data_IF_767063788232
#
_entry.id   IF_767063788232
#
_cell.length_a   1.000
_cell.length_b   1.000
_cell.length_c   1.000
_cell.angle_alpha   90.00
_cell.angle_beta   90.00
_cell.angle_gamma   90.00
#
_symmetry.space_group_name_H-M   'P 1'
#
loop_
_entity.id
_entity.type
_entity.pdbx_description
1 polymer ?
#
# COMPACT_ATOMS: atom_id res chain seq x y z
N UNK A 1 39.00 50.15 32.00
CA UNK A 1 38.36 49.46 30.80
C UNK A 1 37.28 48.33 31.55
N UNK A 2 37.36 48.12 32.80
CA UNK A 2 36.46 46.72 32.89
C UNK A 2 35.42 47.24 33.56
N UNK A 3 34.59 48.63 33.45
CA UNK A 3 33.30 49.04 34.08
C UNK A 3 32.66 49.09 32.23
N UNK A 4 32.94 49.33 31.92
CA UNK A 4 32.20 49.37 30.23
C UNK A 4 31.84 48.73 29.87
N UNK A 5 32.31 47.12 30.31
CA UNK A 5 31.87 46.07 29.41
C UNK A 5 30.73 45.23 30.25
N UNK A 6 30.73 45.73 31.65
CA UNK A 6 29.52 45.40 32.47
C UNK A 6 28.26 45.77 32.14
N UNK A 7 28.31 47.40 31.72
CA UNK A 7 27.52 48.06 31.63
C UNK A 7 26.06 47.30 29.90
N UNK A 8 27.37 47.32 29.04
CA UNK A 8 26.99 46.37 27.58
C UNK A 8 26.71 45.04 27.66
N UNK A 9 26.78 44.37 28.86
CA UNK A 9 26.34 43.34 29.00
C UNK A 9 24.66 43.22 29.59
N UNK A 10 24.75 44.02 30.67
CA UNK A 10 23.31 44.65 31.63
C UNK A 10 21.86 45.09 29.76
N UNK A 11 22.57 45.61 29.49
CA UNK A 11 21.40 46.00 28.30
C UNK A 11 21.14 45.35 27.50
N UNK A 12 22.34 44.17 26.94
CA UNK A 12 21.97 43.22 26.15
C UNK A 12 20.83 42.14 26.82
N UNK A 13 20.97 41.93 28.17
CA UNK A 13 20.32 41.01 28.61
C UNK A 13 18.41 41.81 28.73
N UNK A 14 18.33 43.48 29.11
CA UNK A 14 17.43 43.99 29.04
C UNK A 14 16.57 43.62 27.41
N UNK A 15 16.98 43.75 26.65
CA UNK A 15 16.48 43.82 25.08
C UNK A 15 16.33 42.78 24.96
N UNK A 16 16.95 41.06 25.45
CA UNK A 16 16.15 39.97 25.03
C UNK A 16 14.56 39.95 26.22
N UNK A 17 14.93 40.37 27.39
CA UNK A 17 13.41 40.30 27.97
C UNK A 17 12.22 40.65 27.51
N UNK A 18 12.45 41.94 26.70
CA UNK A 18 11.65 43.14 26.07
C UNK A 18 10.83 42.01 25.37
N UNK A 19 11.27 41.43 24.23
CA UNK A 19 11.06 40.37 22.84
C UNK A 19 10.05 39.32 23.51
N UNK A 20 9.53 39.14 24.74
CA UNK A 20 8.91 37.73 25.24
C UNK A 20 7.46 38.24 25.53
N UNK A 21 7.26 39.49 25.32
CA UNK A 21 5.41 39.95 25.78
C UNK A 21 5.58 40.55 24.66
N UNK A 22 5.27 40.57 23.25
CA UNK A 22 4.35 41.26 22.35
C UNK A 22 4.11 38.90 21.74
N UNK A 23 3.53 38.64 22.94
CA UNK A 23 2.69 37.76 22.62
C UNK A 23 1.37 37.93 21.34
N UNK A 24 1.24 38.37 20.41
CA UNK A 24 -0.07 37.94 19.43
C UNK A 24 -0.93 37.84 19.69
N UNK A 25 -1.57 37.89 20.08
CA UNK A 25 -3.17 37.51 20.54
C UNK A 25 -3.66 37.14 19.31
N UNK A 26 -3.42 36.46 17.95
CA UNK A 26 -3.72 36.45 17.06
C UNK A 26 -5.13 35.01 17.61
N UNK A 27 -6.19 35.55 17.42
CA UNK A 27 -7.11 34.41 17.48
C UNK A 27 -7.04 33.62 16.30
N UNK A 28 -6.52 32.60 17.08
CA UNK A 28 -6.69 31.54 16.02
C UNK A 28 -8.22 30.96 15.65
N UNK A 29 -9.26 31.53 14.92
CA UNK A 29 -9.60 30.65 14.05
C UNK A 29 -9.45 29.65 13.96
N UNK A 30 -9.93 28.42 15.17
CA UNK A 30 -10.06 27.23 15.11
C UNK A 30 -10.98 26.96 13.86
N UNK A 31 -10.47 26.73 12.79
CA UNK A 31 -10.89 25.81 11.66
C UNK A 31 -9.92 24.35 11.76
N UNK A 32 -10.95 23.56 12.58
CA UNK A 32 -10.06 22.31 12.97
C UNK A 32 -9.55 21.67 12.00
N UNK A 33 -8.40 21.88 11.39
CA UNK A 33 -7.73 21.31 10.47
C UNK A 33 -8.27 19.95 10.21
N UNK A 34 -8.79 19.30 9.49
CA UNK A 34 -9.60 17.99 9.19
C UNK A 34 -7.88 17.19 9.02
N UNK A 35 -8.30 15.93 10.08
CA UNK A 35 -7.66 14.39 9.59
C UNK A 35 -7.36 14.16 8.19
N UNK A 36 -6.02 14.11 7.83
CA UNK A 36 -6.05 13.39 6.14
C UNK A 36 -6.21 11.73 6.49
N UNK A 37 -7.04 11.11 6.08
CA UNK A 37 -7.00 9.89 5.26
C UNK A 37 -6.29 9.21 4.03
N UNK A 38 -5.47 8.66 4.13
CA UNK A 38 -4.52 8.50 3.08
C UNK A 38 -4.44 7.04 2.71
N UNK A 39 -4.65 6.70 1.57
CA UNK A 39 -5.00 5.54 0.52
C UNK A 39 -4.22 5.55 -0.46
N UNK A 40 -3.10 4.05 -0.10
CA UNK A 40 -2.17 4.08 -1.10
C UNK A 40 -2.77 2.64 -2.25
N UNK A 41 -2.53 2.97 -3.75
CA UNK A 41 -3.20 2.22 -4.03
C UNK A 41 -2.02 1.59 -5.21
N UNK A 42 -2.09 0.30 -6.16
CA UNK A 42 -1.02 0.23 -7.10
C UNK A 42 -1.52 0.83 -8.51
N UNK A 43 -3.27 0.86 -8.66
CA UNK A 43 -3.94 0.49 -10.07
C UNK A 43 -4.24 1.87 -10.08
N UNK A 44 -4.22 2.09 -11.63
CA UNK A 44 -4.80 3.83 -12.54
C UNK A 44 -6.14 3.99 -11.67
N UNK A 45 -6.58 5.41 -11.91
CA UNK A 45 -7.56 6.00 -11.35
C UNK A 45 -8.56 5.10 -12.58
N UNK A 46 -8.97 4.52 -13.47
CA UNK A 46 -9.84 3.90 -14.50
C UNK A 46 -9.80 2.26 -13.83
N UNK A 47 -8.96 2.03 -13.03
CA UNK A 47 -9.40 1.23 -12.46
C UNK A 47 -11.00 0.66 -11.24
N UNK A 48 -11.26 -0.35 -11.52
CA UNK A 48 -12.49 -0.51 -10.71
C UNK A 48 -12.19 -1.03 -9.17
N UNK A 49 -10.85 -0.92 -8.13
CA UNK A 49 -10.41 -1.36 -7.29
C UNK A 49 -10.28 1.19 -7.02
N UNK A 50 -9.97 1.53 -7.49
CA UNK A 50 -9.45 2.85 -7.28
C UNK A 50 -11.12 3.69 -7.46
N UNK A 51 -12.22 3.09 -8.16
CA UNK A 51 -13.41 3.94 -8.63
C UNK A 51 -14.45 3.23 -7.07
N UNK A 52 -14.24 1.92 -6.25
CA UNK A 52 -14.42 1.31 -5.24
C UNK A 52 -13.97 2.18 -4.20
N UNK A 53 -12.80 2.91 -4.12
CA UNK A 53 -12.39 4.13 -3.25
C UNK A 53 -12.51 5.12 -3.27
N UNK A 54 -12.79 5.75 -4.45
CA UNK A 54 -13.60 6.84 -4.48
C UNK A 54 -15.22 6.82 -3.65
N UNK A 55 -16.27 6.07 -4.34
CA UNK A 55 -17.09 5.75 -3.16
C UNK A 55 -16.77 5.61 -1.63
N UNK A 56 -15.72 4.84 -1.36
CA UNK A 56 -15.53 5.02 0.46
C UNK A 56 -14.98 6.18 0.24
N UNK A 57 -14.18 7.12 -0.17
CA UNK A 57 -13.80 8.78 0.09
C UNK A 57 -15.32 9.64 -0.08
N UNK A 58 -16.03 9.64 -0.97
CA UNK A 58 -16.89 10.48 -1.28
C UNK A 58 -18.22 9.71 0.51
N UNK A 59 -18.06 8.68 0.75
CA UNK A 59 -18.96 8.60 1.68
C UNK A 59 -18.90 8.79 3.04
N UNK A 60 -17.06 8.32 3.34
CA UNK A 60 -16.36 9.15 4.15
C UNK A 60 -16.52 10.65 4.37
N UNK A 61 -16.27 11.34 3.42
CA UNK A 61 -16.37 12.87 3.40
C UNK A 61 -17.61 13.40 3.95
N UNK A 62 -18.93 12.46 2.91
CA UNK A 62 -20.60 13.09 3.29
C UNK A 62 -20.98 13.07 4.59
N UNK A 63 -20.53 11.56 5.58
CA UNK A 63 -20.56 11.90 6.82
C UNK A 63 -19.46 12.20 7.63
N UNK A 64 -18.57 12.75 7.62
CA UNK A 64 -17.09 12.71 8.50
C UNK A 64 -16.53 14.32 8.21
N UNK A 65 -16.80 14.92 6.95
CA UNK A 65 -16.06 15.73 6.45
C UNK A 65 -15.88 16.88 7.07
N UNK A 66 -16.44 17.21 7.81
CA UNK A 66 -15.72 18.31 8.89
C UNK A 66 -14.64 17.42 9.81
N UNK A 67 -14.52 16.36 9.86
CA UNK A 67 -13.10 16.04 10.98
C UNK A 67 -12.26 15.10 9.57
N UNK A 68 -12.73 14.66 8.63
CA UNK A 68 -11.65 13.96 7.82
C UNK A 68 -11.20 14.36 6.34
N UNK A 69 -11.10 14.34 5.81
CA UNK A 69 -10.45 14.85 3.90
C UNK A 69 -9.78 13.12 3.66
N UNK A 70 -10.32 12.81 2.97
CA UNK A 70 -10.07 11.37 1.86
C UNK A 70 -9.08 11.96 0.79
N UNK A 71 -7.04 11.24 0.64
CA UNK A 71 -6.42 11.45 -0.34
C UNK A 71 -6.27 10.20 -0.88
N UNK A 72 -6.44 9.72 -2.09
CA UNK A 72 -6.19 8.57 -2.99
C UNK A 72 -5.02 8.97 -3.53
N UNK A 73 -4.19 7.97 -3.62
CA UNK A 73 -2.55 7.90 -4.03
C UNK A 73 -2.52 6.56 -4.84
N UNK A 74 -3.03 6.86 -6.37
CA UNK A 74 -3.15 5.79 -7.25
C UNK A 74 -1.95 5.83 -7.96
N UNK A 75 -0.99 4.62 -9.01
CA UNK A 75 -0.29 4.16 -9.84
C UNK A 75 0.93 4.18 -8.54
N UNK A 76 0.91 3.59 -7.46
CA UNK A 76 2.15 3.58 -6.56
C UNK A 76 2.80 4.70 -6.52
N UNK A 77 2.14 5.63 -6.25
CA UNK A 77 2.71 7.30 -5.82
C UNK A 77 2.70 7.41 -4.69
N UNK A 78 3.02 6.34 -3.50
CA UNK A 78 3.88 6.12 -2.08
C UNK A 78 4.22 4.54 -2.05
N UNK A 79 4.66 4.54 -3.25
CA UNK A 79 5.64 2.78 -3.50
C UNK A 79 4.94 1.51 -3.81
N UNK A 80 5.60 0.61 -4.05
CA UNK A 80 4.74 -0.66 -4.66
C UNK A 80 3.98 -1.08 -3.47
N UNK A 81 3.26 -1.91 -3.58
CA UNK A 81 2.08 -2.63 -2.50
C UNK A 81 2.98 -3.09 -1.18
N UNK A 82 4.23 -3.63 -1.35
CA UNK A 82 4.85 -4.11 0.13
C UNK A 82 5.12 -2.93 0.58
N UNK A 83 5.72 -2.09 -0.12
CA UNK A 83 6.09 -0.42 0.47
C UNK A 83 4.91 0.11 1.13
N UNK A 84 3.58 0.09 0.53
CA UNK A 84 2.36 0.45 0.97
C UNK A 84 2.25 0.05 2.35
N UNK A 85 1.89 -1.10 2.38
CA UNK A 85 2.00 -2.10 3.20
C UNK A 85 2.68 -1.42 5.00
N UNK A 86 3.70 -1.50 4.43
CA UNK A 86 4.78 -1.46 5.68
C UNK A 86 4.55 0.32 5.87
N UNK A 87 3.66 0.96 5.14
CA UNK A 87 3.75 2.51 5.19
C UNK A 87 2.51 2.41 6.36
N UNK A 88 1.77 1.64 5.83
CA UNK A 88 0.40 1.28 6.84
C UNK A 88 0.67 0.69 8.17
N UNK A 89 1.70 -0.47 8.51
CA UNK A 89 1.96 -0.88 9.67
C UNK A 89 2.26 0.31 10.69
N UNK A 90 3.62 1.28 9.97
CA UNK A 90 4.36 2.33 10.65
C UNK A 90 2.90 3.69 10.46
N UNK A 91 1.91 3.48 10.40
CA UNK A 91 0.39 4.80 10.37
C UNK A 91 1.17 6.06 9.61
N UNK A 92 2.27 5.86 8.46
CA UNK A 92 2.60 6.97 7.70
C UNK A 92 0.97 6.88 6.84
N UNK A 93 0.55 5.83 6.59
CA UNK A 93 -0.74 6.49 5.75
C UNK A 93 -1.96 5.63 6.39
N UNK A 94 -3.13 5.44 6.14
CA UNK A 94 -3.75 4.90 7.34
C UNK A 94 -4.58 3.46 6.63
N UNK A 95 -4.57 3.59 4.59
CA UNK A 95 -5.19 2.94 4.25
C UNK A 95 -4.87 2.09 2.95
N UNK A 96 -3.99 0.66 2.91
CA UNK A 96 -3.96 0.38 1.46
C UNK A 96 -4.61 -0.91 0.64
N UNK A 97 -4.21 -1.00 -0.05
CA UNK A 97 -5.09 -2.13 -1.10
C UNK A 97 -3.75 -2.68 -1.87
N UNK A 98 -4.06 -3.94 -1.38
CA UNK A 98 -2.52 -4.57 -1.96
C UNK A 98 -3.19 -6.20 -2.35
N UNK A 99 -2.74 -7.29 -3.27
CA UNK A 99 -2.81 -8.47 -3.48
C UNK A 99 -2.55 -8.94 -2.16
N UNK A 100 -3.18 -10.39 -1.95
CA UNK A 100 -2.95 -11.48 -1.04
C UNK A 100 -1.34 -11.83 -0.92
N UNK A 101 -1.21 -11.90 -2.38
CA UNK A 101 0.95 -12.40 -2.39
C UNK A 101 1.55 -11.13 -1.92
N UNK A 102 1.45 -10.11 -1.43
CA UNK A 102 2.33 -9.24 -0.91
C UNK A 102 1.72 -9.36 0.74
N UNK A 103 0.72 -9.83 1.01
CA UNK A 103 0.57 -10.15 2.25
C UNK A 103 1.73 -11.14 2.83
N UNK A 104 1.70 -11.95 2.26
CA UNK A 104 2.16 -13.34 2.56
C UNK A 104 3.52 -13.73 3.76
N UNK A 105 4.29 -12.00 2.85
CA UNK A 105 5.77 -11.41 4.12
C UNK A 105 5.32 -10.95 5.59
N UNK A 106 4.21 -10.58 5.46
CA UNK A 106 3.54 -10.12 6.73
C UNK A 106 2.75 -11.40 7.83
N UNK A 107 2.19 -11.94 7.12
CA UNK A 107 0.94 -13.00 7.95
C UNK A 107 1.10 -14.01 6.83
N UNK A 108 1.57 -15.24 7.12
CA UNK A 108 1.99 -16.58 5.88
C UNK A 108 0.71 -17.18 5.54
N UNK A 109 -0.62 -16.98 6.65
CA UNK A 109 -1.98 -17.57 5.98
C UNK A 109 -2.00 -17.33 4.78
N UNK A 110 -2.00 -16.33 4.42
CA UNK A 110 -2.61 -15.64 2.90
C UNK A 110 -1.35 -15.97 2.01
N UNK A 111 -0.71 -17.25 1.85
CA UNK A 111 -0.03 -18.01 1.05
C UNK A 111 -0.83 -19.11 0.46
N UNK A 112 -2.19 -19.44 1.43
CA UNK A 112 -2.86 -20.00 0.81
C UNK A 112 -3.60 -19.23 -0.58
N UNK A 113 -4.03 -17.93 -0.57
CA UNK A 113 -4.76 -17.28 -1.97
C UNK A 113 -3.53 -17.35 -2.88
N UNK A 114 -2.53 -17.81 -3.01
CA UNK A 114 -1.51 -17.64 -4.18
C UNK A 114 -1.71 -19.02 -4.51
N UNK A 115 -2.05 -20.12 -4.01
CA UNK A 115 -1.94 -21.75 -4.50
C UNK A 115 -3.28 -21.52 -5.79
N UNK A 116 -1.74 -22.35 -6.91
CA UNK A 116 -2.50 -22.63 -8.23
C UNK A 116 -4.06 -23.05 -8.22
N UNK A 117 -4.91 -23.19 -8.69
CA UNK A 117 -5.94 -23.87 -8.61
C UNK A 117 -6.68 -24.17 -7.67
N UNK A 118 -6.82 -23.60 -6.23
CA UNK A 118 -7.29 -23.62 -4.76
C UNK A 118 -8.93 -23.61 -5.33
N UNK A 119 -9.44 -22.68 -6.01
CA UNK A 119 -10.91 -22.41 -6.64
C UNK A 119 -10.92 -23.07 -8.06
N UNK A 120 -11.88 -23.82 -7.76
CA UNK A 120 -12.52 -24.70 -9.36
C UNK A 120 -13.34 -23.62 -10.00
N UNK A 121 -14.44 -22.92 -9.63
CA UNK A 121 -14.97 -22.26 -9.85
C UNK A 121 -15.24 -20.73 -8.99
N UNK A 122 -15.73 -19.43 -9.99
CA UNK A 122 -15.90 -18.27 -9.25
C UNK A 122 -16.75 -18.02 -7.94
N UNK A 123 -17.79 -19.30 -8.15
CA UNK A 123 -18.56 -19.71 -7.26
C UNK A 123 -17.88 -20.20 -5.95
N UNK A 124 -16.85 -20.90 -6.02
CA UNK A 124 -16.49 -22.13 -4.91
C UNK A 124 -15.50 -20.57 -3.96
N UNK A 125 -15.11 -19.38 -5.08
CA UNK A 125 -13.89 -18.60 -4.61
C UNK A 125 -15.35 -17.41 -3.71
N UNK A 126 -16.29 -17.25 -4.79
CA UNK A 126 -16.91 -16.36 -3.65
C UNK A 126 -17.96 -16.86 -2.25
N UNK A 127 -17.84 -18.26 -2.24
CA UNK A 127 -18.78 -19.01 -1.25
C UNK A 127 -17.85 -18.79 -0.09
N UNK A 128 -16.38 -19.23 -0.27
CA UNK A 128 -15.14 -19.14 0.51
C UNK A 128 -14.90 -17.61 1.11
N UNK A 129 -14.95 -16.71 -0.15
CA UNK A 129 -14.77 -15.43 0.84
C UNK A 129 -16.08 -14.61 1.59
N UNK A 130 -16.69 -14.97 1.33
CA UNK A 130 -18.13 -14.48 1.92
C UNK A 130 -18.27 -15.23 3.32
N UNK A 131 -18.12 -16.08 3.23
CA UNK A 131 -17.73 -17.49 4.77
C UNK A 131 -17.52 -16.51 5.91
N UNK A 132 -17.90 -15.72 6.53
CA UNK A 132 -17.50 -14.52 7.64
C UNK A 132 -16.71 -15.06 8.61
N UNK A 133 -17.17 -16.63 9.18
CA UNK A 133 -16.73 -16.76 10.48
C UNK A 133 -15.02 -17.21 9.80
N UNK A 134 -15.09 -18.12 8.95
CA UNK A 134 -13.61 -18.08 8.39
C UNK A 134 -12.74 -16.64 7.91
N UNK A 135 -13.45 -16.17 6.84
CA UNK A 135 -12.96 -14.79 6.65
C UNK A 135 -12.10 -14.22 7.86
N UNK A 136 -12.84 -13.80 8.38
CA UNK A 136 -12.43 -13.05 10.29
C UNK A 136 -11.52 -13.31 10.67
N UNK A 137 -11.19 -14.96 10.85
CA UNK A 137 -10.36 -15.59 11.23
C UNK A 137 -8.50 -15.07 10.38
N UNK A 138 -8.88 -15.47 9.02
CA UNK A 138 -8.09 -14.72 8.21
C UNK A 138 -7.28 -13.24 8.32
N UNK A 139 -8.47 -12.75 8.51
CA UNK A 139 -8.38 -10.98 8.91
C UNK A 139 -7.65 -10.86 10.17
N UNK A 140 -7.70 -11.31 11.13
CA UNK A 140 -7.65 -11.23 12.15
C UNK A 140 -5.61 -12.09 12.78
N UNK A 141 -5.41 -13.09 11.45
CA UNK A 141 -4.19 -13.20 11.56
C UNK A 141 -2.88 -11.87 11.15
N UNK A 142 -3.35 -10.88 10.96
CA UNK A 142 -2.67 -9.35 10.25
C UNK A 142 -2.56 -8.36 11.85
N UNK A 143 -3.48 -8.77 12.83
CA UNK A 143 -3.30 -8.10 14.05
C UNK A 143 -2.19 -7.61 14.79
N UNK A 144 -1.47 -8.83 14.96
CA UNK A 144 -0.47 -8.62 15.84
C UNK A 144 1.51 -8.15 14.94
N UNK A 145 1.00 -7.87 13.71
CA UNK A 145 1.85 -7.36 12.76
C UNK A 145 1.40 -5.90 12.60
N UNK A 146 0.59 -5.28 12.93
CA UNK A 146 -0.05 -3.49 13.07
C UNK A 146 -0.84 -3.68 12.25
N UNK A 147 -1.13 -4.46 10.86
CA UNK A 147 -2.47 -4.51 10.37
C UNK A 147 -3.81 -5.07 10.54
N UNK A 148 -4.88 -4.42 10.34
CA UNK A 148 -6.50 -4.77 10.04
C UNK A 148 -6.49 -5.04 8.74
N UNK A 149 -7.07 -6.03 8.34
CA UNK A 149 -7.32 -6.54 7.20
C UNK A 149 -8.91 -5.92 7.16
N UNK A 150 -9.66 -5.43 6.73
CA UNK A 150 -11.25 -5.17 6.68
C UNK A 150 -12.16 -5.47 5.61
N UNK A 151 -11.59 -5.67 4.61
CA UNK A 151 -12.45 -6.05 3.49
C UNK A 151 -11.40 -6.58 1.69
N UNK A 152 -12.23 -7.29 0.96
CA UNK A 152 -11.27 -8.22 -0.08
C UNK A 152 -11.92 -7.49 -1.39
N UNK A 153 -11.70 -7.33 -2.64
CA UNK A 153 -11.91 -7.13 -3.36
C UNK A 153 -11.78 -8.31 -4.50
N UNK A 154 -12.69 -8.56 -5.90
CA UNK A 154 -12.06 -9.88 -6.65
C UNK A 154 -11.48 -8.70 -7.60
N UNK A 155 -10.30 -9.22 -8.20
CA UNK A 155 -9.73 -8.42 -8.93
C UNK A 155 -9.75 -9.75 -10.22
N UNK A 156 -10.34 -10.96 -10.72
CA UNK A 156 -10.55 -11.76 -11.23
C UNK A 156 -9.26 -12.37 -11.36
N UNK A 157 -8.90 -13.88 -12.39
CA UNK A 157 -7.60 -14.69 -12.18
C UNK A 157 -6.28 -14.32 -12.79
N UNK A 158 -5.96 -14.81 -12.35
CA UNK A 158 -4.66 -14.54 -13.06
C UNK A 158 -3.69 -15.16 -14.20
N UNK A 159 -2.79 -15.31 -14.88
CA UNK A 159 -2.62 -15.66 -16.13
C UNK A 159 -1.22 -14.99 -16.47
N UNK A 160 -0.27 -15.88 -17.03
CA UNK A 160 1.13 -15.72 -17.42
C UNK A 160 0.70 -14.69 -18.68
N UNK A 161 1.39 -14.17 -19.19
CA UNK A 161 1.57 -13.31 -20.47
C UNK A 161 3.10 -13.09 -20.41
N UNK A 162 3.77 -13.36 -22.05
CA UNK A 162 4.68 -13.23 -22.28
C UNK A 162 4.98 -12.68 -23.73
N UNK A 163 6.23 -12.34 -24.48
CA UNK A 163 6.51 -12.42 -26.00
C UNK A 163 6.34 -13.72 -26.84
N UNK A 164 6.52 -14.66 -26.09
CA UNK A 164 5.76 -15.71 -27.12
C UNK A 164 4.92 -16.43 -26.47
N UNK A 165 3.99 -17.18 -27.15
CA UNK A 165 2.69 -18.15 -26.51
C UNK A 165 3.43 -19.04 -25.61
N UNK A 166 2.35 -19.24 -24.46
CA UNK A 166 2.55 -20.39 -23.57
C UNK A 166 1.35 -21.06 -23.44
N UNK A 167 1.22 -22.30 -24.12
CA UNK A 167 0.32 -23.12 -24.39
C UNK A 167 0.44 -24.82 -23.17
N UNK A 168 1.59 -24.88 -22.30
CA UNK A 168 1.73 -25.71 -21.83
C UNK A 168 2.74 -24.67 -20.54
N UNK A 169 3.01 -26.03 -19.38
CA UNK A 169 4.30 -25.16 -18.13
C UNK A 169 5.46 -25.48 -18.66
N UNK A 170 5.98 -26.25 -20.00
CA UNK A 170 7.01 -26.28 -20.22
C UNK A 170 7.06 -25.29 -21.23
N UNK A 171 6.73 -24.34 -21.87
CA UNK A 171 6.74 -23.35 -22.59
C UNK A 171 7.35 -22.05 -21.34
N UNK A 172 7.49 -22.17 -19.97
CA UNK A 172 7.97 -21.39 -19.47
C UNK A 172 8.98 -21.64 -18.87
N UNK A 173 9.61 -22.59 -19.14
CA UNK A 173 11.07 -23.04 -19.23
C UNK A 173 12.13 -22.04 -19.60
N UNK A 174 12.94 -21.80 -19.14
CA UNK A 174 14.03 -20.56 -18.90
C UNK A 174 13.56 -19.19 -19.34
N UNK A 175 12.82 -19.05 -19.28
CA UNK A 175 12.00 -17.32 -19.39
C UNK A 175 12.33 -16.93 -18.12
N UNK A 176 12.80 -15.30 -17.86
CA UNK A 176 12.92 -14.54 -16.63
C UNK A 176 10.96 -13.77 -16.81
N UNK A 177 10.60 -14.42 -15.79
CA UNK A 177 8.88 -14.23 -15.26
C UNK A 177 8.85 -13.21 -14.30
N UNK A 178 8.14 -11.91 -14.26
CA UNK A 178 7.65 -11.45 -13.50
C UNK A 178 6.99 -11.91 -12.78
N UNK A 179 7.17 -11.89 -11.18
CA UNK A 179 6.14 -12.60 -10.02
C UNK A 179 5.94 -10.95 -9.43
N UNK A 180 4.73 -11.24 -8.48
CA UNK A 180 4.61 -10.81 -7.47
C UNK A 180 5.86 -10.77 -6.49
N UNK A 181 6.03 -10.02 -4.80
CA UNK A 181 6.86 -10.11 -4.03
C UNK A 181 6.57 -11.19 -3.25
N UNK A 182 6.12 -12.19 -3.47
CA UNK A 182 5.92 -13.33 -3.15
C UNK A 182 6.31 -14.82 -2.95
N UNK A 183 6.82 -15.17 -1.85
CA UNK A 183 7.31 -16.59 -1.53
C UNK A 183 6.53 -17.99 -2.52
N UNK A 184 5.15 -17.53 -2.24
CA UNK A 184 4.47 -18.66 -3.40
C UNK A 184 4.63 -18.07 -4.82
N UNK A 185 4.52 -17.25 -5.18
CA UNK A 185 4.11 -16.93 -6.21
C UNK A 185 5.92 -17.22 -7.00
N UNK A 186 7.05 -17.17 -6.26
CA UNK A 186 8.06 -17.18 -6.46
C UNK A 186 8.79 -18.74 -7.10
N UNK A 187 7.94 -19.29 -6.19
CA UNK A 187 8.10 -20.93 -5.61
C UNK A 187 7.19 -21.47 -6.86
N UNK A 188 5.66 -21.24 -7.23
CA UNK A 188 5.15 -21.74 -8.24
C UNK A 188 5.97 -21.42 -9.77
N UNK A 189 6.65 -19.73 -9.88
CA UNK A 189 7.16 -19.87 -11.25
C UNK A 189 8.67 -20.91 -11.47
N UNK A 190 9.05 -21.23 -10.19
CA UNK A 190 10.26 -21.97 -10.22
C UNK A 190 9.97 -23.10 -10.43
N UNK A 191 9.38 -23.75 -9.94
CA UNK A 191 8.43 -25.33 -10.11
C UNK A 191 7.87 -25.41 -11.69
N UNK A 192 7.48 -24.04 -12.45
CA UNK A 192 7.30 -24.25 -14.11
C UNK A 192 8.71 -24.33 -14.85
N UNK A 193 10.15 -23.94 -14.06
CA UNK A 193 11.45 -23.94 -14.91
C UNK A 193 11.44 -22.80 -15.66
N UNK A 194 10.95 -21.73 -14.69
CA UNK A 194 10.87 -20.51 -15.46
C UNK A 194 12.12 -19.45 -14.23
N UNK A 195 12.17 -18.29 -14.60
CA UNK A 195 13.70 -17.94 -13.52
C UNK A 195 12.54 -16.45 -13.11
N UNK A 196 11.92 -16.86 -12.01
CA UNK A 196 11.22 -15.87 -10.94
C UNK A 196 11.84 -14.64 -11.01
N UNK A 197 11.65 -13.40 -11.23
CA UNK A 197 11.77 -11.92 -11.17
C UNK A 197 10.74 -11.12 -9.88
N UNK A 198 10.73 -11.65 -8.72
CA UNK A 198 9.76 -10.14 -7.98
C UNK A 198 9.76 -9.15 -8.34
N UNK A 199 9.15 -8.49 -8.52
CA UNK A 199 9.15 -6.61 -8.56
C UNK A 199 7.71 -6.11 -8.63
N UNK A 200 7.76 -4.83 -8.19
CA UNK A 200 6.84 -4.22 -8.08
C UNK A 200 5.74 -4.01 -9.40
N UNK A 201 4.44 -4.13 -9.12
CA UNK A 201 4.00 -3.88 -10.62
C UNK A 201 4.15 -2.75 -11.64
N UNK A 202 4.56 -1.33 -10.87
CA UNK A 202 4.75 -0.26 -12.04
C UNK A 202 6.22 -0.15 -12.35
N UNK A 203 6.79 -1.49 -12.23
CA UNK A 203 7.95 -1.46 -13.09
C UNK A 203 8.40 -2.64 -14.26
N UNK A 204 7.27 -3.45 -13.88
CA UNK A 204 6.73 -4.63 -15.10
C UNK A 204 7.07 -3.94 -16.73
N UNK A 205 6.36 -2.57 -16.93
CA UNK A 205 6.33 -2.46 -18.42
C UNK A 205 7.60 -1.85 -18.82
N UNK A 206 8.33 -0.87 -18.02
CA UNK A 206 9.72 -0.93 -17.94
C UNK A 206 10.48 -2.00 -18.44
N UNK A 207 10.22 -3.05 -17.72
CA UNK A 207 11.34 -4.49 -17.44
C UNK A 207 10.98 -4.89 -18.74
N UNK A 208 9.44 -5.00 -19.09
CA UNK A 208 9.73 -6.27 -20.54
C UNK A 208 10.27 -5.25 -21.60
N UNK A 209 9.74 -4.16 -21.62
CA UNK A 209 10.38 -3.09 -22.82
C UNK A 209 11.88 -3.33 -22.58
N UNK A 210 13.00 -3.00 -21.97
CA UNK A 210 14.28 -3.38 -21.95
C UNK A 210 14.55 -4.43 -21.77
N UNK A 211 13.65 -5.54 -21.79
CA UNK A 211 14.32 -7.05 -22.25
C UNK A 211 15.05 -7.43 -20.90
N UNK A 212 14.78 -6.91 -19.81
CA UNK A 212 14.42 -7.80 -18.45
C UNK A 212 13.97 -9.15 -18.19
N UNK A 213 12.81 -8.84 -18.04
CA UNK A 213 12.17 -9.92 -18.37
C UNK A 213 11.27 -10.74 -19.99
N UNK A 214 11.10 -11.29 -19.83
CA UNK A 214 10.09 -12.05 -21.14
C UNK A 214 8.47 -11.58 -21.04
N UNK A 215 8.06 -11.98 -19.73
CA UNK A 215 7.01 -11.96 -19.54
C UNK A 215 6.79 -11.35 -17.88
N UNK A 216 4.99 -11.73 -17.50
CA UNK A 216 4.80 -11.57 -16.29
C UNK A 216 3.73 -12.29 -16.07
N UNK A 217 3.37 -12.13 -14.65
CA UNK A 217 1.94 -12.67 -13.97
C UNK A 217 1.01 -11.63 -13.84
#
# INVERSE_FOLDING_TARGET
MMKWKRIVSAAVCVCMAGMLITGCGSKSDSSSKKRIIRVALSQSEEHPEYKGMETFKKYVEEKLGDKYEVQLYPNELLGGQTKAIELTQTGAIDFTIAGTPNLEIFADVYEVFSMPYLFTSEDAYFAAMNDTDYMNKIYASTEDTGLQVVTWYNVGTRNFYAKKAINTPDDLKGLKMRVQQSPASIKMCNAFGAAASPMAFGEVYTAIQQGVIDGAE
#
